data_IF_890590344217
#
_entry.id   IF_890590344217
#
_cell.length_a   1.000
_cell.length_b   1.000
_cell.length_c   1.000
_cell.angle_alpha   90.00
_cell.angle_beta   90.00
_cell.angle_gamma   90.00
#
_symmetry.space_group_name_H-M   'P 1'
#
loop_
_entity.id
_entity.type
_entity.pdbx_description
1 polymer ?
#
# COMPACT_ATOMS: atom_id res chain seq x y z
N UNK A 1 39.04 44.86 12.96
CA UNK A 1 40.29 45.83 12.48
C UNK A 1 41.24 44.63 11.73
N UNK A 2 42.17 44.87 10.20
CA UNK A 2 42.81 44.11 9.91
C UNK A 2 42.50 42.53 9.34
N UNK A 3 42.05 42.63 7.63
CA UNK A 3 42.59 43.19 6.30
C UNK A 3 44.34 42.00 6.48
N UNK A 4 44.29 41.32 5.79
CA UNK A 4 44.60 41.34 4.32
C UNK A 4 44.72 40.71 3.22
N UNK A 5 44.70 40.50 2.07
CA UNK A 5 44.66 40.56 0.80
C UNK A 5 46.27 39.73 0.21
N UNK A 6 45.62 38.78 -0.82
CA UNK A 6 46.39 38.48 -2.23
C UNK A 6 46.65 37.14 -2.00
N UNK A 7 45.82 36.70 -3.52
CA UNK A 7 46.17 36.83 -4.47
C UNK A 7 47.60 35.89 -5.54
N UNK A 8 47.02 34.88 -6.66
CA UNK A 8 48.33 34.47 -7.46
C UNK A 8 47.88 32.89 -7.56
N UNK A 9 46.92 32.81 -8.94
CA UNK A 9 46.99 31.97 -10.20
C UNK A 9 47.48 32.46 -11.25
N UNK A 10 48.26 32.00 -12.69
CA UNK A 10 48.22 30.59 -12.91
C UNK A 10 49.64 30.46 -13.94
N UNK A 11 49.78 28.75 -13.74
CA UNK A 11 50.72 28.23 -15.21
C UNK A 11 49.82 27.12 -16.49
N UNK A 12 49.74 27.33 -16.94
CA UNK A 12 49.73 26.07 -18.32
C UNK A 12 51.13 26.27 -19.39
N UNK A 13 51.29 24.82 -19.64
CA UNK A 13 52.21 24.87 -21.08
C UNK A 13 51.59 23.35 -21.10
N UNK A 14 51.49 23.03 -22.73
CA UNK A 14 51.55 23.53 -23.56
C UNK A 14 51.20 22.47 -25.04
N UNK A 15 50.63 23.09 -26.28
CA UNK A 15 50.12 21.85 -27.42
C UNK A 15 51.54 21.34 -27.86
N UNK A 16 51.45 20.27 -28.95
CA UNK A 16 51.57 20.29 -30.54
C UNK A 16 50.75 19.36 -30.93
N UNK A 17 50.01 19.50 -32.00
CA UNK A 17 50.61 19.62 -33.39
C UNK A 17 50.98 17.97 -33.93
N UNK A 18 50.16 18.12 -35.23
CA UNK A 18 49.87 18.27 -36.22
C UNK A 18 48.73 16.81 -37.61
N UNK A 19 48.14 17.49 -37.84
CA UNK A 19 48.08 16.95 -39.85
C UNK A 19 47.88 15.24 -40.07
N UNK A 20 47.58 15.38 -41.55
CA UNK A 20 46.34 15.30 -42.41
C UNK A 20 45.77 14.24 -43.12
N UNK A 21 44.63 14.50 -43.71
CA UNK A 21 44.53 14.02 -45.16
C UNK A 21 44.00 12.28 -45.22
N UNK A 22 42.96 12.49 -46.10
CA UNK A 22 43.23 11.23 -47.20
C UNK A 22 42.58 10.29 -48.10
N UNK A 23 41.04 10.77 -48.13
CA UNK A 23 40.03 9.93 -49.19
C UNK A 23 40.41 8.84 -49.51
N UNK A 24 39.43 8.06 -49.84
CA UNK A 24 38.86 7.10 -51.25
C UNK A 24 38.55 5.61 -51.11
N UNK A 25 37.73 5.21 -51.52
CA UNK A 25 37.16 4.00 -52.51
C UNK A 25 36.97 2.71 -51.59
N UNK A 26 35.38 2.42 -51.90
CA UNK A 26 35.21 0.69 -52.00
C UNK A 26 35.64 -0.07 -53.38
N UNK A 27 35.01 -1.13 -53.23
CA UNK A 27 33.87 -1.80 -52.97
C UNK A 27 34.66 -3.64 -52.63
N UNK A 28 33.71 -4.28 -51.47
CA UNK A 28 34.12 -5.76 -51.69
C UNK A 28 33.19 -6.57 -50.60
N UNK A 29 32.54 -7.71 -51.41
CA UNK A 29 31.80 -8.48 -51.04
C UNK A 29 32.43 -9.53 -50.38
N UNK A 30 32.11 -10.26 -49.43
CA UNK A 30 32.30 -11.21 -48.54
C UNK A 30 31.10 -12.02 -47.41
N UNK A 31 30.33 -12.87 -47.68
CA UNK A 31 29.57 -12.96 -46.72
C UNK A 31 30.12 -14.04 -45.35
N UNK A 32 29.59 -14.47 -44.38
CA UNK A 32 29.28 -15.32 -42.99
C UNK A 32 30.67 -15.40 -42.41
N UNK A 33 31.04 -15.22 -41.23
CA UNK A 33 31.08 -16.06 -40.46
C UNK A 33 30.58 -15.72 -38.50
N UNK A 34 30.31 -16.45 -37.92
CA UNK A 34 29.64 -16.22 -36.64
C UNK A 34 30.13 -16.26 -35.55
N UNK A 35 30.32 -15.15 -34.48
CA UNK A 35 30.83 -15.38 -33.33
C UNK A 35 30.45 -14.37 -32.61
N UNK A 36 30.68 -13.75 -31.03
CA UNK A 36 30.49 -14.53 -29.92
C UNK A 36 29.18 -13.67 -28.94
N UNK A 37 28.20 -14.14 -28.26
CA UNK A 37 27.27 -13.88 -27.45
C UNK A 37 28.46 -13.19 -26.31
N UNK A 38 28.05 -11.91 -25.58
CA UNK A 38 28.68 -11.63 -23.86
C UNK A 38 28.21 -11.85 -23.01
N UNK A 39 28.22 -12.98 -22.25
CA UNK A 39 27.73 -12.86 -20.87
C UNK A 39 26.75 -12.13 -20.24
N UNK A 40 25.95 -12.48 -19.15
CA UNK A 40 25.26 -12.44 -18.15
C UNK A 40 26.22 -12.14 -16.71
N UNK A 41 25.74 -11.15 -16.52
CA UNK A 41 26.53 -10.68 -15.21
C UNK A 41 25.27 -11.31 -14.00
N UNK A 42 24.95 -11.66 -13.31
CA UNK A 42 24.29 -12.06 -12.65
C UNK A 42 24.43 -12.09 -11.07
N UNK A 43 23.94 -10.60 -10.27
CA UNK A 43 24.71 -10.88 -8.62
C UNK A 43 23.54 -11.82 -7.77
N UNK A 44 24.36 -12.52 -6.49
CA UNK A 44 23.67 -13.77 -6.33
C UNK A 44 22.49 -12.77 -4.78
N UNK A 45 21.82 -13.99 -4.41
CA UNK A 45 21.10 -13.95 -3.38
C UNK A 45 22.09 -14.28 -2.00
N UNK A 46 22.13 -13.22 -0.94
CA UNK A 46 22.30 -13.65 0.89
C UNK A 46 22.90 -14.88 1.21
N UNK A 47 23.80 -14.05 2.03
CA UNK A 47 24.64 -15.21 2.76
C UNK A 47 24.00 -14.57 3.89
N UNK A 48 23.87 -16.07 4.62
CA UNK A 48 24.25 -16.59 5.91
C UNK A 48 25.26 -17.34 6.47
N UNK A 49 25.87 -16.84 7.46
CA UNK A 49 27.37 -17.48 7.96
C UNK A 49 26.30 -18.24 8.67
N UNK A 50 27.20 -19.43 9.58
CA UNK A 50 27.98 -20.22 9.08
C UNK A 50 27.29 -21.43 9.96
N UNK A 51 27.96 -22.42 9.99
CA UNK A 51 29.08 -23.81 10.41
C UNK A 51 29.25 -25.08 10.39
N UNK A 52 30.34 -24.86 10.21
CA UNK A 52 31.32 -26.60 9.84
C UNK A 52 31.00 -27.60 9.42
N UNK A 53 31.91 -28.38 8.66
CA UNK A 53 32.88 -29.09 8.72
C UNK A 53 31.86 -30.71 8.02
N UNK A 54 31.98 -31.25 6.74
CA UNK A 54 32.14 -32.56 6.42
C UNK A 54 32.57 -33.89 7.30
N UNK A 55 32.52 -35.35 7.02
CA UNK A 55 32.57 -36.16 5.60
C UNK A 55 31.34 -36.94 5.73
N UNK A 56 31.23 -37.34 4.10
CA UNK A 56 29.78 -37.99 3.95
C UNK A 56 30.80 -39.89 4.14
N UNK A 57 30.22 -40.71 4.26
CA UNK A 57 30.11 -41.76 4.31
C UNK A 57 28.71 -42.56 4.15
N UNK A 58 28.82 -42.84 2.37
CA UNK A 58 27.79 -43.91 2.08
C UNK A 58 27.83 -45.59 2.67
N UNK A 59 27.24 -46.02 3.24
CA UNK A 59 27.32 -47.54 3.49
C UNK A 59 25.69 -47.84 3.83
N UNK A 60 25.37 -48.90 3.44
CA UNK A 60 24.02 -49.63 3.02
C UNK A 60 24.00 -50.23 4.50
N UNK A 61 23.01 -50.17 5.12
CA UNK A 61 22.26 -51.10 5.93
C UNK A 61 20.47 -51.09 6.59
N UNK A 62 20.11 -52.07 5.91
CA UNK A 62 19.04 -53.10 6.36
C UNK A 62 17.79 -52.00 6.95
N UNK A 63 16.68 -52.67 6.15
CA UNK A 63 15.29 -52.70 6.02
C UNK A 63 15.15 -53.60 7.57
N UNK A 64 14.79 -52.89 8.46
CA UNK A 64 13.69 -53.48 9.58
C UNK A 64 12.53 -52.87 9.57
N UNK A 65 11.44 -54.28 9.14
CA UNK A 65 10.84 -55.13 9.36
C UNK A 65 9.45 -54.11 9.72
N UNK A 66 7.99 -54.68 9.17
CA UNK A 66 6.70 -54.06 9.69
C UNK A 66 6.63 -54.26 11.24
N UNK A 67 7.45 -53.24 12.03
CA UNK A 67 6.26 -52.35 13.23
C UNK A 67 5.09 -51.72 12.52
N UNK A 68 3.92 -53.05 13.61
CA UNK A 68 2.39 -52.80 12.91
C UNK A 68 2.07 -51.54 13.14
N UNK A 69 1.22 -51.28 12.16
CA UNK A 69 0.26 -50.02 11.73
C UNK A 69 -0.65 -50.18 12.55
N UNK A 70 -0.11 -49.56 14.19
CA UNK A 70 -1.28 -48.30 14.77
C UNK A 70 -2.01 -47.65 13.94
N UNK A 71 -3.31 -48.23 14.04
CA UNK A 71 -4.21 -47.20 13.43
C UNK A 71 -4.45 -45.23 13.81
N UNK A 72 -4.08 -44.82 12.37
CA UNK A 72 -3.84 -43.46 13.13
C UNK A 72 -4.57 -42.91 14.46
N UNK A 73 -4.22 -42.79 15.28
CA UNK A 73 -4.99 -42.38 16.84
C UNK A 73 -5.80 -41.33 16.33
N UNK A 74 -7.57 -41.93 16.44
CA UNK A 74 -8.64 -40.85 16.18
C UNK A 74 -8.04 -39.24 17.00
N UNK A 75 -7.15 -38.91 16.54
CA UNK A 75 -6.65 -37.97 17.36
C UNK A 75 -7.85 -36.60 17.58
N UNK A 76 -8.47 -36.70 18.63
CA UNK A 76 -9.31 -35.64 19.79
C UNK A 76 -8.90 -33.91 19.32
N UNK A 77 -9.33 -33.52 18.20
CA UNK A 77 -8.84 -32.09 18.18
C UNK A 77 -8.89 -31.23 19.16
N UNK A 78 -8.56 -29.87 18.65
CA UNK A 78 -8.60 -29.27 18.04
C UNK A 78 -7.41 -29.32 16.86
N UNK A 79 -8.33 -29.10 15.74
CA UNK A 79 -6.89 -29.11 14.18
C UNK A 79 -6.94 -28.02 13.31
N UNK A 80 -5.74 -27.52 12.77
CA UNK A 80 -5.63 -25.89 12.31
C UNK A 80 -4.53 -26.04 11.00
N UNK A 81 -5.18 -25.83 9.85
CA UNK A 81 -3.91 -25.18 8.89
C UNK A 81 -3.57 -23.85 8.51
N UNK A 82 -2.08 -23.93 8.13
CA UNK A 82 -1.53 -22.69 7.77
C UNK A 82 -1.34 -23.14 6.25
N UNK A 83 -1.50 -21.89 5.56
CA UNK A 83 -1.34 -22.29 4.08
C UNK A 83 -0.71 -20.82 3.64
N UNK A 84 0.34 -20.44 3.35
CA UNK A 84 1.35 -19.51 2.57
C UNK A 84 2.60 -19.01 4.38
N UNK A 85 2.88 -17.67 4.09
CA UNK A 85 3.73 -17.17 5.07
C UNK A 85 2.58 -16.26 6.09
N UNK A 86 1.77 -15.76 5.86
CA UNK A 86 1.86 -14.33 6.44
C UNK A 86 1.41 -14.64 7.92
N UNK A 87 1.46 -13.74 8.85
CA UNK A 87 1.58 -14.46 10.19
C UNK A 87 1.87 -15.82 10.50
N UNK A 88 2.10 -16.96 9.88
CA UNK A 88 2.10 -18.19 10.11
C UNK A 88 2.54 -18.60 11.57
N UNK A 89 4.36 -17.96 11.54
CA UNK A 89 4.98 -18.18 12.99
C UNK A 89 3.83 -17.71 13.99
N UNK A 90 3.25 -16.70 13.98
CA UNK A 90 2.35 -16.30 15.02
C UNK A 90 1.25 -17.00 15.67
N UNK A 91 0.15 -17.58 14.63
CA UNK A 91 -0.56 -18.71 14.80
C UNK A 91 -0.24 -19.69 14.94
N UNK A 92 0.79 -20.58 14.42
CA UNK A 92 1.62 -21.84 14.83
C UNK A 92 1.94 -21.77 15.98
N UNK A 93 2.51 -20.70 16.36
CA UNK A 93 2.91 -20.87 17.97
C UNK A 93 1.82 -21.19 18.91
N UNK A 94 0.67 -20.04 18.82
CA UNK A 94 -0.29 -20.01 19.30
C UNK A 94 -1.46 -21.07 19.34
N UNK A 95 -1.53 -21.99 18.11
CA UNK A 95 -2.54 -22.88 18.07
C UNK A 95 -1.64 -24.24 18.69
N UNK A 96 -0.13 -24.41 18.79
CA UNK A 96 0.84 -25.56 19.23
C UNK A 96 0.60 -24.85 20.50
N UNK A 97 0.51 -24.30 21.34
CA UNK A 97 0.52 -23.63 22.83
C UNK A 97 -1.24 -23.87 23.60
N UNK A 98 -1.85 -24.27 22.47
CA UNK A 98 -2.79 -24.49 23.10
C UNK A 98 -3.44 -26.25 22.46
N UNK A 99 -2.30 -26.61 22.49
CA UNK A 99 -2.63 -28.16 22.55
C UNK A 99 -3.16 -28.68 20.97
N UNK A 100 -3.45 -27.54 19.81
CA UNK A 100 -4.10 -27.45 18.50
C UNK A 100 -2.95 -28.51 17.39
N UNK A 101 -3.81 -29.63 16.61
CA UNK A 101 -2.39 -30.39 15.65
C UNK A 101 -2.72 -29.65 14.65
N UNK A 102 -1.62 -29.49 14.11
CA UNK A 102 -1.50 -28.81 12.61
C UNK A 102 -1.48 -30.16 11.70
N UNK A 103 -2.46 -29.78 10.75
CA UNK A 103 -2.99 -30.90 9.59
C UNK A 103 -2.08 -29.64 8.06
N UNK A 104 -1.89 -31.18 7.61
CA UNK A 104 -1.24 -30.60 6.15
C UNK A 104 -2.00 -30.68 5.07
N UNK A 105 -2.75 -31.63 4.76
CA UNK A 105 -3.88 -31.56 3.56
C UNK A 105 -5.13 -30.48 3.67
N UNK A 106 -4.85 -29.63 2.65
CA UNK A 106 -5.74 -28.03 3.04
C UNK A 106 -7.13 -28.77 2.91
N UNK A 107 -7.34 -29.95 1.79
CA UNK A 107 -9.11 -30.45 1.77
C UNK A 107 -9.49 -31.06 3.23
N UNK A 108 -8.94 -31.40 4.13
CA UNK A 108 -9.81 -31.88 5.44
C UNK A 108 -10.53 -30.66 5.77
N UNK A 109 -11.46 -31.17 5.94
CA UNK A 109 -12.67 -30.13 6.48
C UNK A 109 -13.13 -29.87 8.08
N UNK A 110 -12.12 -31.07 8.67
CA UNK A 110 -12.34 -31.20 10.44
C UNK A 110 -11.54 -30.16 11.60
N UNK A 111 -10.75 -29.04 10.63
CA UNK A 111 -10.29 -27.88 11.20
C UNK A 111 -11.70 -27.09 12.28
N UNK A 112 -10.52 -26.67 13.36
CA UNK A 112 -10.95 -25.40 13.48
C UNK A 112 -10.38 -24.16 13.14
N UNK A 113 -9.41 -24.06 12.85
CA UNK A 113 -9.04 -22.74 11.83
C UNK A 113 -7.89 -23.24 10.57
N UNK A 114 -8.45 -22.30 9.76
CA UNK A 114 -7.66 -22.04 8.43
C UNK A 114 -7.22 -20.97 8.01
N UNK A 115 -5.98 -21.01 8.21
CA UNK A 115 -5.13 -19.70 8.11
C UNK A 115 -4.80 -19.67 6.79
N UNK A 116 -5.24 -19.27 5.79
CA UNK A 116 -4.82 -19.15 4.20
C UNK A 116 -5.04 -18.53 3.17
N UNK A 117 -5.14 -17.32 2.62
CA UNK A 117 -5.56 -16.61 1.49
C UNK A 117 -6.16 -17.97 0.88
N UNK A 118 -7.83 -17.16 1.29
CA UNK A 118 -8.89 -17.79 0.40
C UNK A 118 -9.02 -17.24 -0.90
N UNK A 119 -8.49 -17.93 -2.14
CA UNK A 119 -8.32 -17.64 -3.43
C UNK A 119 -9.70 -17.86 -4.29
N UNK A 120 -10.38 -18.71 -3.73
CA UNK A 120 -11.64 -19.44 -4.35
C UNK A 120 -12.95 -19.47 -3.52
N UNK A 121 -14.21 -18.84 -4.15
CA UNK A 121 -15.46 -18.43 -3.24
C UNK A 121 -16.43 -20.06 -3.20
N UNK A 122 -15.39 -21.47 -3.67
CA UNK A 122 -15.93 -22.77 -3.25
C UNK A 122 -15.41 -23.42 -1.42
N UNK A 123 -14.56 -22.54 -1.17
CA UNK A 123 -14.07 -22.63 0.22
C UNK A 123 -15.00 -22.21 1.13
N UNK A 124 -15.89 -21.36 0.96
CA UNK A 124 -17.18 -20.54 2.15
C UNK A 124 -18.20 -21.93 1.57
N UNK A 125 -18.53 -22.36 0.94
CA UNK A 125 -19.46 -23.45 0.93
C UNK A 125 -19.36 -24.36 1.50
N UNK A 126 -18.02 -24.75 1.72
CA UNK A 126 -18.06 -25.90 2.97
C UNK A 126 -17.34 -25.84 4.53
N UNK A 127 -17.99 -24.34 4.93
CA UNK A 127 -17.28 -23.94 5.79
C UNK A 127 -18.95 -23.60 6.97
N UNK A 128 -18.47 -24.43 7.81
CA UNK A 128 -19.18 -24.45 9.19
C UNK A 128 -19.50 -23.41 9.97
N UNK A 129 -20.41 -22.64 9.98
CA UNK A 129 -20.58 -21.68 11.24
C UNK A 129 -20.50 -22.05 12.16
N UNK A 130 -19.97 -21.12 13.38
CA UNK A 130 -19.97 -21.80 14.56
C UNK A 130 -18.99 -22.70 14.83
N UNK A 131 -18.60 -23.28 14.00
CA UNK A 131 -17.85 -24.58 14.26
C UNK A 131 -16.26 -24.16 14.02
N UNK A 132 -15.71 -23.45 12.67
CA UNK A 132 -14.50 -23.48 12.04
C UNK A 132 -14.53 -21.70 12.30
N UNK A 133 -13.19 -21.52 11.85
CA UNK A 133 -12.64 -20.07 11.72
C UNK A 133 -11.84 -20.03 10.53
N UNK A 134 -12.23 -19.11 9.62
CA UNK A 134 -11.64 -18.48 8.36
C UNK A 134 -10.49 -17.17 8.37
N UNK A 135 -9.25 -17.12 7.74
CA UNK A 135 -8.27 -16.03 7.78
C UNK A 135 -9.00 -14.67 7.09
N UNK A 136 -10.39 -14.92 6.25
CA UNK A 136 -10.64 -13.97 5.59
C UNK A 136 -12.43 -13.84 5.26
N UNK A 137 -12.56 -12.90 5.59
CA UNK A 137 -14.48 -12.78 5.51
C UNK A 137 -14.78 -12.78 4.04
N UNK A 138 -15.90 -13.68 3.34
CA UNK A 138 -16.03 -13.31 1.69
C UNK A 138 -16.12 -11.73 1.26
N UNK A 139 -16.21 -11.89 0.24
CA UNK A 139 -15.70 -10.27 -0.75
C UNK A 139 -15.34 -9.45 0.02
N UNK A 140 -13.99 -9.49 0.82
CA UNK A 140 -12.80 -8.64 1.21
C UNK A 140 -12.43 -8.02 0.89
N UNK A 141 -12.34 -8.45 -0.61
CA UNK A 141 -11.74 -7.69 -2.04
C UNK A 141 -12.76 -5.87 -2.64
N UNK A 142 -14.25 -5.91 -1.55
CA UNK A 142 -14.58 -4.66 -1.52
C UNK A 142 -13.89 -3.72 -1.12
N UNK A 143 -13.23 -4.09 0.25
CA UNK A 143 -12.07 -3.00 0.98
C UNK A 143 -10.93 -2.95 0.56
N UNK A 144 -10.40 -4.33 -0.13
CA UNK A 144 -8.93 -4.55 0.07
C UNK A 144 -8.41 -4.58 -1.60
N UNK A 145 -9.35 -3.86 -2.38
CA UNK A 145 -9.11 -3.61 -3.77
C UNK A 145 -9.13 -2.00 -3.83
N UNK A 146 -7.82 -1.54 -4.95
CA UNK A 146 -8.46 0.07 -5.49
C UNK A 146 -9.79 0.43 -5.46
N UNK A 147 -10.11 -0.44 -6.56
CA UNK A 147 -11.24 -0.19 -7.49
C UNK A 147 -12.34 -0.63 -6.65
N UNK A 148 -12.33 -1.71 -5.80
CA UNK A 148 -13.50 -2.61 -4.63
C UNK A 148 -14.01 -0.99 -4.17
N UNK A 149 -12.36 -0.51 -2.77
CA UNK A 149 -12.76 0.14 -2.20
C UNK A 149 -13.32 1.47 -2.71
N UNK A 150 -12.98 1.81 -4.13
CA UNK A 150 -13.65 3.06 -4.93
C UNK A 150 -14.97 2.95 -5.11
N UNK A 151 -15.16 1.95 -5.56
CA UNK A 151 -16.67 1.45 -6.11
C UNK A 151 -17.48 1.34 -4.50
N UNK A 152 -16.88 0.65 -3.45
CA UNK A 152 -17.50 0.81 -2.10
C UNK A 152 -18.09 2.61 -1.64
N UNK A 153 -17.12 2.97 -1.42
CA UNK A 153 -17.28 4.26 -1.04
C UNK A 153 -18.21 5.21 -2.09
N UNK A 154 -18.13 5.02 -2.94
CA UNK A 154 -19.06 5.92 -4.07
C UNK A 154 -20.61 4.92 -3.85
N UNK A 155 -21.01 4.02 -3.91
CA UNK A 155 -21.97 3.60 -3.39
C UNK A 155 -22.58 3.89 -2.23
N UNK A 156 -21.73 3.65 -0.86
CA UNK A 156 -22.36 4.51 -0.05
C UNK A 156 -22.53 5.89 -0.22
N UNK A 157 -22.13 6.72 -0.95
CA UNK A 157 -22.20 8.09 -0.50
C UNK A 157 -23.64 8.35 -1.56
N UNK A 158 -23.50 7.78 -2.66
CA UNK A 158 -24.40 7.61 -3.40
C UNK A 158 -26.49 6.83 -2.81
N UNK A 159 -25.97 5.90 -1.46
CA UNK A 159 -26.92 5.39 -0.87
C UNK A 159 -27.43 6.86 0.17
N UNK A 160 -26.36 7.31 0.72
CA UNK A 160 -26.43 8.29 1.87
C UNK A 160 -27.15 9.48 1.14
N UNK A 161 -26.99 10.18 -0.24
CA UNK A 161 -27.38 11.18 -0.94
C UNK A 161 -29.00 11.07 -1.05
N UNK A 162 -29.09 9.66 -1.06
CA UNK A 162 -30.65 9.34 -1.61
C UNK A 162 -31.41 9.01 -0.29
N UNK A 163 -31.09 8.69 0.73
CA UNK A 163 -31.98 9.06 2.09
C UNK A 163 -32.08 9.98 2.95
N UNK A 164 -31.21 11.05 2.85
CA UNK A 164 -31.17 12.61 2.91
C UNK A 164 -32.10 13.30 2.36
N UNK A 165 -32.74 12.89 0.87
CA UNK A 165 -32.94 13.28 0.15
C UNK A 165 -34.76 13.06 0.52
N UNK A 166 -34.43 11.86 0.96
CA UNK A 166 -36.63 11.18 1.49
C UNK A 166 -36.67 11.47 2.75
N UNK A 167 -36.01 12.03 3.53
CA UNK A 167 -36.29 12.77 5.32
C UNK A 167 -37.40 13.61 4.45
N UNK A 168 -38.86 14.17 5.19
CA UNK A 168 -39.92 14.41 4.17
C UNK A 168 -40.24 15.65 5.92
N UNK A 169 -40.14 16.83 5.40
CA UNK A 169 -40.72 18.28 5.88
C UNK A 169 -41.89 17.80 6.77
N UNK A 170 -41.59 18.27 8.41
CA UNK A 170 -42.44 18.78 9.49
C UNK A 170 -42.72 20.41 9.66
N UNK A 171 -43.94 20.55 8.75
CA UNK A 171 -44.55 22.45 9.22
C UNK A 171 -45.41 22.17 10.30
N UNK A 172 -44.84 22.88 11.42
CA UNK A 172 -45.76 23.22 11.86
C UNK A 172 -45.04 24.62 13.10
N UNK A 173 -45.83 25.74 12.19
CA UNK A 173 -46.41 27.02 12.74
C UNK A 173 -45.79 27.90 13.91
N UNK A 174 -45.88 29.15 13.62
CA UNK A 174 -45.50 30.01 13.99
C UNK A 174 -46.08 30.61 14.93
N UNK A 175 -45.12 31.56 16.20
CA UNK A 175 -45.04 32.09 17.22
C UNK A 175 -43.97 33.49 17.59
N UNK A 176 -44.77 34.76 17.13
CA UNK A 176 -44.10 35.71 17.89
C UNK A 176 -43.92 36.16 19.02
N UNK A 177 -43.15 36.85 20.01
CA UNK A 177 -42.59 37.67 20.45
C UNK A 177 -41.87 37.64 22.05
N UNK A 178 -41.22 38.07 21.69
CA UNK A 178 -40.55 39.17 23.69
C UNK A 178 -39.25 38.33 24.03
N UNK A 179 -38.11 39.73 23.98
CA UNK A 179 -36.79 39.27 24.86
C UNK A 179 -36.97 39.19 26.44
N UNK A 180 -36.11 38.82 27.42
CA UNK A 180 -34.52 40.04 27.59
C UNK A 180 -33.13 38.78 27.79
N UNK A 181 -32.20 39.50 27.69
CA UNK A 181 -30.47 38.86 28.05
C UNK A 181 -30.79 38.49 29.80
N UNK A 182 -29.40 38.35 30.00
CA UNK A 182 -28.54 38.47 29.73
C UNK A 182 -27.43 37.21 29.88
N UNK A 183 -26.37 37.03 29.09
CA UNK A 183 -25.74 35.49 29.33
C UNK A 183 -25.09 35.42 30.80
N UNK A 184 -25.32 33.90 31.12
CA UNK A 184 -24.16 33.60 32.21
C UNK A 184 -24.27 32.27 31.79
N UNK A 185 -22.83 31.97 31.74
CA UNK A 185 -22.25 30.64 31.47
C UNK A 185 -22.08 29.52 32.70
N UNK A 186 -22.64 28.66 32.55
CA UNK A 186 -22.82 27.45 33.20
C UNK A 186 -22.80 26.20 32.11
N UNK A 187 -21.21 25.64 32.22
CA UNK A 187 -21.09 24.23 31.84
C UNK A 187 -21.44 23.65 32.48
N UNK A 188 -23.04 23.10 31.87
CA UNK A 188 -23.25 21.92 33.22
C UNK A 188 -23.39 20.94 31.75
N UNK A 189 -22.34 19.98 32.24
CA UNK A 189 -22.61 18.29 31.55
C UNK A 189 -24.18 18.09 31.08
N UNK A 190 -24.33 17.23 29.80
CA UNK A 190 -25.31 16.46 29.48
C UNK A 190 -25.37 15.90 28.25
N UNK A 191 -25.45 14.84 28.03
CA UNK A 191 -25.00 14.96 26.55
C UNK A 191 -25.86 14.54 26.17
N UNK A 192 -26.21 15.79 24.94
CA UNK A 192 -26.81 15.77 23.85
C UNK A 192 -25.28 15.20 22.57
N UNK A 193 -25.34 13.79 22.01
CA UNK A 193 -24.84 13.55 20.99
C UNK A 193 -25.88 15.06 19.70
N UNK A 194 -25.40 15.84 19.63
CA UNK A 194 -25.76 16.33 18.30
C UNK A 194 -25.73 16.14 16.94
N UNK A 195 -26.21 16.14 16.17
CA UNK A 195 -26.63 14.96 14.72
C UNK A 195 -24.71 15.08 14.31
N UNK A 196 -24.32 13.63 14.36
CA UNK A 196 -22.87 13.30 14.04
C UNK A 196 -22.81 13.94 12.70
N UNK A 197 -22.12 14.81 12.11
CA UNK A 197 -22.28 15.28 10.44
C UNK A 197 -21.60 14.21 10.01
N UNK A 198 -22.43 13.47 8.90
CA UNK A 198 -21.68 11.60 8.86
C UNK A 198 -20.73 12.72 7.49
N UNK A 199 -19.60 12.48 7.65
CA UNK A 199 -18.19 12.35 7.13
C UNK A 199 -18.66 12.57 5.34
N UNK A 200 -18.00 13.28 4.47
CA UNK A 200 -18.62 12.89 3.10
C UNK A 200 -17.11 12.46 2.19
N UNK A 201 -17.11 11.56 1.08
CA UNK A 201 -16.05 10.95 0.71
C UNK A 201 -15.10 11.95 0.19
N UNK A 202 -15.58 12.84 -0.51
CA UNK A 202 -14.48 14.15 -0.95
C UNK A 202 -14.06 14.86 0.56
N UNK A 203 -14.49 14.54 1.52
CA UNK A 203 -13.45 14.97 3.04
C UNK A 203 -12.50 14.40 3.28
N UNK A 204 -11.91 12.81 3.04
CA UNK A 204 -11.11 11.96 3.40
C UNK A 204 -11.13 11.03 1.92
N UNK A 205 -11.38 10.76 0.97
CA UNK A 205 -11.00 10.31 -0.06
C UNK A 205 -10.50 11.15 -1.38
N UNK A 206 -8.77 11.05 -1.48
CA UNK A 206 -9.21 12.26 -2.42
C UNK A 206 -9.45 11.94 -4.03
N UNK A 207 -10.02 12.66 -4.91
CA UNK A 207 -10.70 12.44 -6.16
C UNK A 207 -9.99 11.40 -6.91
N UNK A 208 -10.58 10.53 -7.90
CA UNK A 208 -10.06 9.49 -8.32
C UNK A 208 -10.41 8.64 -9.28
N UNK A 209 -10.38 8.80 -10.49
CA UNK A 209 -10.57 8.11 -11.92
C UNK A 209 -10.51 6.69 -11.96
N UNK A 210 -11.11 5.78 -12.63
CA UNK A 210 -10.98 4.64 -13.23
C UNK A 210 -10.57 4.54 -14.52
N UNK A 211 -9.67 4.28 -15.41
CA UNK A 211 -9.10 4.63 -16.56
C UNK A 211 -9.59 3.37 -17.33
N UNK A 212 -10.00 1.95 -16.78
CA UNK A 212 -10.58 1.12 -17.19
C UNK A 212 -12.35 1.22 -17.43
N UNK A 213 -12.95 2.48 -17.14
CA UNK A 213 -14.02 2.97 -17.21
C UNK A 213 -13.74 4.24 -18.82
N UNK A 214 -14.49 3.77 -19.96
CA UNK A 214 -13.99 4.94 -21.00
C UNK A 214 -14.56 6.16 -20.25
N UNK A 215 -15.73 6.62 -20.12
CA UNK A 215 -16.04 7.91 -19.62
C UNK A 215 -15.86 8.41 -18.72
N UNK A 216 -15.10 7.44 -17.29
CA UNK A 216 -14.63 8.54 -16.46
C UNK A 216 -12.60 8.83 -16.79
N UNK A 217 -12.27 8.40 -17.72
CA UNK A 217 -10.37 7.93 -18.38
C UNK A 217 -11.03 9.55 -18.79
N UNK A 218 -12.31 9.96 -20.01
CA UNK A 218 -11.84 10.90 -21.04
C UNK A 218 -12.05 12.11 -19.99
N UNK A 219 -13.28 12.06 -19.09
CA UNK A 219 -13.53 12.82 -17.93
C UNK A 219 -12.18 13.39 -17.50
N UNK A 220 -11.53 12.34 -17.11
CA UNK A 220 -9.58 13.05 -16.12
C UNK A 220 -8.86 13.25 -17.01
N UNK A 221 -8.73 13.20 -18.62
CA UNK A 221 -8.23 13.65 -19.57
C UNK A 221 -8.30 15.11 -20.27
N UNK A 222 -9.87 15.34 -19.83
CA UNK A 222 -10.81 16.83 -19.97
C UNK A 222 -10.20 17.86 -18.73
N UNK A 223 -10.40 17.18 -17.92
CA UNK A 223 -10.37 18.12 -16.62
C UNK A 223 -8.80 17.98 -15.92
N UNK A 224 -7.85 17.35 -16.69
CA UNK A 224 -6.45 17.48 -16.32
C UNK A 224 -6.06 18.92 -16.54
N UNK A 225 -5.51 19.41 -15.41
CA UNK A 225 -4.54 20.67 -15.66
C UNK A 225 -3.08 20.89 -15.15
N UNK A 226 -2.46 21.47 -15.32
CA UNK A 226 -1.17 21.44 -14.94
C UNK A 226 -0.66 21.89 -13.55
N UNK A 227 -1.78 22.73 -13.00
CA UNK A 227 -1.85 23.21 -11.54
C UNK A 227 -1.88 21.82 -10.46
N UNK A 228 -2.44 20.82 -10.93
CA UNK A 228 -2.97 19.69 -9.97
C UNK A 228 -2.03 18.55 -10.65
N UNK A 229 -1.01 17.62 -9.12
CA UNK A 229 -0.20 16.56 -9.60
C UNK A 229 -1.79 15.64 -9.54
N UNK A 230 -1.74 14.34 -9.94
CA UNK A 230 -1.77 12.91 -9.70
C UNK A 230 -1.03 11.82 -9.75
N UNK A 231 -1.45 10.82 -9.28
CA UNK A 231 -0.80 9.47 -8.96
C UNK A 231 -1.23 8.17 -9.74
N UNK A 232 -1.19 7.87 -10.62
CA UNK A 232 -1.54 6.84 -11.26
C UNK A 232 -1.21 5.27 -10.75
N UNK A 233 -1.81 4.36 -10.19
CA UNK A 233 -1.86 3.30 -9.04
C UNK A 233 -2.41 2.06 -10.05
N UNK A 234 -2.20 0.82 -10.52
CA UNK A 234 -2.35 -0.71 -11.21
C UNK A 234 -3.05 -1.10 -9.76
N UNK A 235 -4.34 -1.32 -10.29
CA UNK A 235 -5.10 -1.80 -9.10
C UNK A 235 -4.71 -3.17 -8.31
N UNK A 236 -4.46 -4.23 -9.15
CA UNK A 236 -4.37 -5.51 -8.01
C UNK A 236 -2.64 -5.66 -8.10
N UNK A 237 -2.05 -4.20 -7.68
CA UNK A 237 -0.51 -4.62 -7.42
C UNK A 237 -0.18 -4.13 -6.01
N UNK A 238 0.86 -4.25 -5.26
CA UNK A 238 1.60 -4.10 -4.23
C UNK A 238 2.45 -3.48 -3.95
N UNK A 239 3.53 -2.95 -3.33
CA UNK A 239 4.82 -2.52 -2.81
C UNK A 239 5.32 -1.51 -3.89
N UNK A 240 4.25 -0.82 -3.82
CA UNK A 240 4.81 0.77 -5.12
C UNK A 240 4.98 0.30 -6.60
N UNK A 241 4.89 -0.88 -7.26
CA UNK A 241 5.41 -1.47 -8.41
C UNK A 241 4.51 -0.85 -9.10
N UNK A 242 4.67 -0.30 -10.37
CA UNK A 242 3.98 0.45 -11.51
C UNK A 242 3.19 1.48 -11.08
N UNK A 243 3.85 2.01 -9.94
CA UNK A 243 3.04 3.74 -9.52
C UNK A 243 4.24 4.91 -10.37
N UNK A 244 3.82 5.92 -10.82
CA UNK A 244 4.06 7.33 -10.89
C UNK A 244 3.29 8.11 -10.74
N UNK A 245 3.97 9.43 -11.01
CA UNK A 245 3.08 10.93 -10.84
C UNK A 245 2.74 11.50 -12.32
N UNK A 246 1.45 11.99 -12.77
CA UNK A 246 1.34 12.72 -13.88
C UNK A 246 1.66 13.91 -13.17
N UNK A 247 2.40 14.96 -13.91
CA UNK A 247 2.35 16.67 -13.73
C UNK A 247 2.07 17.54 -14.82
N UNK A 248 2.72 16.79 -15.81
CA UNK A 248 2.51 17.96 -17.06
C UNK A 248 1.64 17.20 -18.34
N UNK A 249 1.77 17.91 -19.10
CA UNK A 249 1.05 17.36 -20.15
C UNK A 249 1.42 16.25 -20.95
N UNK A 250 2.79 16.33 -21.31
CA UNK A 250 3.60 14.85 -21.70
C UNK A 250 3.46 13.77 -20.85
N UNK A 251 3.22 13.52 -19.91
CA UNK A 251 3.27 12.52 -18.80
C UNK A 251 1.21 11.94 -19.12
N UNK A 252 0.70 13.07 -19.15
CA UNK A 252 -0.96 12.64 -19.77
C UNK A 252 -0.67 12.25 -21.13
N UNK A 253 -0.38 12.88 -22.46
CA UNK A 253 -0.44 12.42 -23.45
C UNK A 253 0.32 10.88 -23.62
N UNK A 254 1.13 10.73 -22.91
CA UNK A 254 2.10 9.34 -22.92
C UNK A 254 0.84 7.99 -21.83
N UNK A 255 0.48 8.46 -21.17
CA UNK A 255 -0.84 7.75 -20.65
C UNK A 255 -1.43 7.45 -21.20
N UNK A 256 -2.30 8.53 -22.51
CA UNK A 256 -3.84 8.46 -22.92
C UNK A 256 -2.97 7.62 -24.47
N UNK A 257 -1.97 8.13 -24.96
CA UNK A 257 -1.54 7.09 -26.73
C UNK A 257 -1.36 5.77 -25.79
N UNK A 258 -0.42 5.46 -24.38
CA UNK A 258 -0.75 3.67 -24.32
C UNK A 258 -2.31 3.41 -24.32
N UNK A 259 -3.09 4.21 -23.55
CA UNK A 259 -4.45 3.60 -22.93
C UNK A 259 -5.05 3.37 -24.21
N UNK A 260 -5.07 4.06 -25.49
CA UNK A 260 -5.64 4.02 -26.57
C UNK A 260 -5.06 2.55 -27.34
N UNK A 261 -3.84 2.69 -27.43
CA UNK A 261 -2.85 1.61 -28.38
C UNK A 261 -3.91 0.50 -27.68
N UNK A 262 -4.07 0.04 -26.59
CA UNK A 262 -4.39 -1.20 -25.63
C UNK A 262 -5.71 -1.48 -26.49
N UNK A 263 -6.76 -0.35 -26.42
CA UNK A 263 -8.22 -0.50 -26.78
C UNK A 263 -8.27 -0.55 -28.21
N UNK A 264 -7.99 -0.62 -29.28
CA UNK A 264 -7.39 -0.55 -30.50
C UNK A 264 -6.67 -1.71 -31.00
N UNK A 265 -5.69 -2.92 -29.64
CA UNK A 265 -5.08 -4.29 -30.33
C UNK A 265 -6.43 -4.96 -30.28
N UNK A 266 -6.39 -5.99 -31.34
CA UNK A 266 -7.42 -6.63 -32.26
C UNK A 266 -7.80 -8.18 -30.86
N UNK A 267 -6.65 -8.45 -30.19
CA UNK A 267 -6.66 -9.18 -29.23
C UNK A 267 -6.97 -8.79 -28.16
N UNK A 268 -7.36 -7.51 -27.62
CA UNK A 268 -7.84 -7.00 -26.30
C UNK A 268 -9.86 -7.37 -26.83
N UNK A 269 -9.52 -6.92 -28.28
CA UNK A 269 -11.76 -6.88 -28.84
C UNK A 269 -11.97 -8.30 -28.69
N UNK A 270 -10.55 -9.51 -28.66
CA UNK A 270 -11.38 -10.99 -29.05
C UNK A 270 -11.06 -11.70 -27.52
N UNK A 271 -10.38 -10.94 -26.72
CA UNK A 271 -9.96 -11.73 -25.14
C UNK A 271 -10.66 -10.70 -24.60
N UNK A 272 -11.21 -10.20 -24.05
CA UNK A 272 -11.41 -9.40 -22.44
C UNK A 272 -10.84 -10.00 -21.66
N UNK A 273 -10.58 -10.97 -21.11
CA UNK A 273 -10.36 -11.67 -20.10
C UNK A 273 -8.93 -11.70 -19.66
N UNK A 274 -7.92 -10.95 -21.13
CA UNK A 274 -6.60 -10.64 -21.24
C UNK A 274 -6.02 -9.64 -21.35
N UNK A 275 -7.55 -8.74 -20.60
CA UNK A 275 -6.90 -7.18 -20.46
C UNK A 275 -6.26 -6.62 -19.89
N UNK A 276 -5.51 -5.37 -20.22
CA UNK A 276 -4.39 -4.99 -19.50
C UNK A 276 -4.45 -4.71 -18.08
N UNK A 277 -4.07 -4.72 -17.02
CA UNK A 277 -4.30 -4.71 -15.57
C UNK A 277 -5.02 -3.04 -15.10
N UNK A 278 -5.69 -3.08 -14.84
CA UNK A 278 -6.79 -2.09 -15.02
C UNK A 278 -5.90 -0.95 -13.72
N UNK A 279 -6.19 0.24 -13.94
CA UNK A 279 -5.83 1.67 -13.72
C UNK A 279 -6.77 2.34 -12.67
N UNK A 280 -6.27 3.07 -11.83
CA UNK A 280 -6.83 4.64 -10.86
C UNK A 280 -6.21 5.67 -11.18
N UNK A 281 -6.29 6.63 -11.67
CA UNK A 281 -5.38 8.04 -10.93
C UNK A 281 -6.24 8.89 -10.43
N UNK A 282 -5.54 9.01 -9.25
CA UNK A 282 -6.33 9.98 -8.23
C UNK A 282 -5.23 11.27 -7.54
N UNK A 283 -6.04 12.02 -7.64
CA UNK A 283 -5.22 13.28 -6.50
C UNK A 283 -4.30 13.47 -6.09
N UNK A 284 -3.21 13.52 -6.44
CA UNK A 284 -2.04 13.76 -5.37
C UNK A 284 -1.88 14.44 -4.16
N UNK A 285 -1.77 14.14 -3.43
CA UNK A 285 -1.66 14.91 -1.96
C UNK A 285 -0.06 16.02 -2.08
N UNK A 286 -0.07 16.93 -2.44
CA UNK A 286 0.91 17.60 -2.93
C UNK A 286 1.24 18.49 -1.66
N UNK A 287 0.74 18.86 -1.15
CA UNK A 287 1.24 19.44 0.37
C UNK A 287 1.02 18.47 1.39
N UNK A 288 1.31 17.74 1.97
CA UNK A 288 1.48 16.63 2.95
C UNK A 288 1.97 17.26 3.99
N UNK A 289 1.48 16.57 5.24
CA UNK A 289 2.35 17.00 7.00
C UNK A 289 3.21 16.29 6.68
N UNK A 290 4.58 17.05 7.28
CA UNK A 290 6.15 16.03 7.03
C UNK A 290 6.66 16.00 8.33
N UNK A 291 7.25 14.99 8.29
CA UNK A 291 8.13 14.94 9.52
C UNK A 291 9.73 14.80 9.58
N UNK A 292 10.05 16.33 10.18
CA UNK A 292 11.62 16.40 9.79
C UNK A 292 11.44 16.20 7.95
N UNK A 293 10.90 17.52 7.32
CA UNK A 293 10.66 17.22 5.75
C UNK A 293 10.69 16.00 5.20
N UNK A 294 10.02 14.97 5.85
CA UNK A 294 10.42 13.20 5.12
C UNK A 294 8.69 12.94 5.43
N UNK A 295 8.41 12.59 4.26
CA UNK A 295 7.03 12.08 3.57
C UNK A 295 6.68 11.07 4.79
N UNK A 296 5.31 10.85 5.15
CA UNK A 296 4.75 9.84 5.86
C UNK A 296 3.60 8.96 5.71
N UNK A 297 3.32 8.10 5.77
CA UNK A 297 1.78 7.43 6.00
C UNK A 297 1.90 6.78 7.42
N UNK A 298 0.39 6.67 7.67
CA UNK A 298 -0.08 5.49 8.73
C UNK A 298 -0.56 4.23 8.51
N UNK A 299 -0.08 3.26 9.07
CA UNK A 299 -0.34 1.74 9.37
C UNK A 299 -1.22 1.88 10.40
N UNK A 300 -2.66 1.38 10.21
CA UNK A 300 -3.39 1.24 11.20
C UNK A 300 -3.56 -0.18 10.85
N UNK A 301 -4.05 -1.02 12.00
CA UNK A 301 -4.35 -2.38 11.68
C UNK A 301 -6.06 -2.91 12.45
N UNK A 302 -7.26 -3.06 11.47
CA UNK A 302 -8.79 -3.53 11.89
C UNK A 302 -8.86 -5.21 12.01
N UNK A 303 -9.12 -5.46 12.80
CA UNK A 303 -10.00 -6.82 12.98
C UNK A 303 -11.02 -6.91 12.64
N UNK A 304 -12.03 -7.10 11.45
CA UNK A 304 -13.41 -8.02 11.85
C UNK A 304 -13.26 -9.15 12.31
N UNK A 305 -13.96 -9.43 13.78
CA UNK A 305 -14.38 -10.39 13.98
C UNK A 305 -15.10 -11.30 13.55
N UNK A 306 -16.15 -10.34 13.48
CA UNK A 306 -17.76 -11.13 13.20
C UNK A 306 -18.34 -9.94 12.22
N UNK A 307 -19.05 -10.14 11.41
CA UNK A 307 -20.13 -9.38 10.94
C UNK A 307 -21.61 -9.50 11.55
N UNK A 308 -21.63 -10.48 12.15
CA UNK A 308 -23.40 -10.20 12.95
C UNK A 308 -22.85 -11.47 14.50
N UNK A 309 -22.91 -10.57 15.62
CA UNK A 309 -23.14 -9.55 15.48
C UNK A 309 -21.57 -8.48 15.16
N UNK A 310 -22.08 -7.01 14.87
CA UNK A 310 -20.44 -6.55 14.21
C UNK A 310 -19.85 -6.44 15.19
N UNK A 311 -18.44 -6.75 14.63
CA UNK A 311 -17.40 -6.36 16.15
C UNK A 311 -16.08 -6.45 15.56
N UNK A 312 -15.83 -5.30 15.84
CA UNK A 312 -14.38 -4.68 14.96
C UNK A 312 -13.41 -4.51 15.77
N UNK A 313 -12.14 -4.90 16.22
CA UNK A 313 -10.78 -4.22 16.94
C UNK A 313 -9.92 -3.12 16.01
N UNK A 314 -9.70 -2.29 16.76
CA UNK A 314 -8.92 -1.19 16.58
C UNK A 314 -7.21 -1.30 16.78
N UNK A 315 -5.95 -1.77 16.08
CA UNK A 315 -5.06 -1.21 16.90
C UNK A 315 -4.21 0.02 16.27
N UNK A 316 -3.67 1.09 17.06
CA UNK A 316 -3.30 1.85 16.38
C UNK A 316 -1.50 2.26 15.19
N UNK A 317 -1.18 0.64 15.64
CA UNK A 317 0.18 0.35 14.41
C UNK A 317 1.31 1.36 14.63
N UNK A 318 1.55 2.19 13.36
CA UNK A 318 2.77 2.85 13.36
C UNK A 318 2.64 3.88 12.21
N UNK A 319 3.77 4.67 12.15
CA UNK A 319 4.01 5.61 10.88
C UNK A 319 4.89 5.15 9.87
N UNK A 320 5.35 5.07 8.85
CA UNK A 320 6.07 4.79 7.76
C UNK A 320 6.72 6.44 7.08
N UNK A 321 7.80 6.43 7.19
CA UNK A 321 8.47 7.79 6.91
C UNK A 321 9.15 7.36 5.00
N UNK A 322 8.88 8.11 4.46
CA UNK A 322 10.68 8.44 3.58
C UNK A 322 11.82 8.83 4.36
N UNK A 323 12.68 7.89 3.31
CA UNK A 323 14.09 8.08 3.69
C UNK A 323 14.54 9.39 3.59
N UNK A 324 14.32 9.91 2.08
CA UNK A 324 14.58 11.24 1.71
C UNK A 324 13.65 12.08 2.09
N UNK A 325 13.71 13.51 1.92
CA UNK A 325 13.35 14.68 2.04
C UNK A 325 12.27 14.88 0.95
N UNK A 326 10.93 14.92 1.09
CA UNK A 326 10.33 15.44 0.00
C UNK A 326 10.17 16.94 -0.45
N UNK A 327 10.01 16.34 -2.13
CA UNK A 327 10.26 17.67 -2.93
C UNK A 327 9.00 17.56 -4.00
N UNK A 328 8.12 18.20 -4.05
CA UNK A 328 7.07 17.94 -4.69
C UNK A 328 7.44 18.11 -6.58
N UNK A 329 8.88 18.78 -6.93
CA UNK A 329 9.27 18.95 -8.27
C UNK A 329 10.12 17.65 -8.54
N UNK A 330 10.48 16.56 -7.61
CA UNK A 330 11.91 15.74 -7.58
C UNK A 330 10.96 14.30 -8.77
N UNK A 331 11.74 14.41 -9.59
CA UNK A 331 11.13 12.70 -10.09
C UNK A 331 11.72 12.16 -9.35
N UNK A 332 12.14 11.30 -8.63
CA UNK A 332 13.00 10.79 -7.45
C UNK A 332 11.42 10.09 -6.49
N UNK A 333 10.98 9.04 -6.91
CA UNK A 333 9.78 8.70 -6.59
C UNK A 333 9.83 7.90 -4.85
N UNK A 334 11.21 7.93 -4.64
CA UNK A 334 11.76 7.68 -3.09
C UNK A 334 11.18 8.58 -2.33
N UNK A 335 11.25 9.85 -2.63
CA UNK A 335 10.59 10.81 -1.56
C UNK A 335 9.27 11.38 -2.04
N UNK A 336 8.65 10.61 -2.48
CA UNK A 336 7.15 10.31 -2.81
C UNK A 336 6.74 9.16 -2.17
N UNK A 337 7.02 7.72 -2.08
CA UNK A 337 6.24 6.67 -1.60
C UNK A 337 7.08 6.17 -0.97
N UNK A 338 6.06 6.15 0.88
CA UNK A 338 6.23 5.97 2.09
C UNK A 338 6.68 4.09 2.24
N UNK A 339 6.22 3.14 1.13
CA UNK A 339 6.38 1.99 0.61
C UNK A 339 8.11 1.24 1.41
N UNK A 340 7.98 0.56 2.23
CA UNK A 340 9.34 0.12 2.66
C UNK A 340 10.03 -0.84 1.47
N UNK A 341 9.79 -1.28 0.55
CA UNK A 341 10.04 -2.09 -0.71
C UNK A 341 10.94 -0.89 -1.08
N UNK A 342 10.12 0.20 -1.84
CA UNK A 342 10.60 1.31 -2.52
C UNK A 342 11.67 1.86 -1.52
N UNK A 343 11.72 2.51 -0.45
CA UNK A 343 12.81 2.71 0.38
C UNK A 343 14.18 1.96 0.51
N UNK A 344 13.91 0.39 0.89
CA UNK A 344 15.16 -0.38 0.36
C UNK A 344 15.77 -0.53 -1.12
N UNK A 345 15.06 0.56 -2.13
CA UNK A 345 16.36 0.81 -3.28
C UNK A 345 17.34 1.75 -2.71
N UNK A 346 16.87 2.51 -2.17
CA UNK A 346 18.33 3.30 -1.61
C UNK A 346 19.59 2.67 -0.94
N UNK A 347 20.39 3.14 -1.49
CA UNK A 347 21.30 2.88 -1.18
C UNK A 347 21.79 2.98 0.23
N UNK A 348 21.28 3.73 1.17
CA UNK A 348 20.94 4.59 2.32
C UNK A 348 20.32 3.93 3.15
N UNK A 349 20.04 3.15 2.60
CA UNK A 349 18.56 2.32 3.33
C UNK A 349 19.02 1.37 4.64
N UNK A 350 19.96 0.52 4.56
CA UNK A 350 20.65 -0.49 5.58
C UNK A 350 21.10 0.57 7.05
N UNK A 351 21.66 1.84 6.69
CA UNK A 351 21.86 2.33 7.94
C UNK A 351 21.11 3.65 8.18
N UNK A 352 19.79 3.80 7.75
CA UNK A 352 18.74 4.58 8.03
C UNK A 352 17.16 4.01 8.11
N UNK A 353 17.18 2.57 8.09
CA UNK A 353 16.00 1.95 7.91
C UNK A 353 15.38 2.11 9.38
N UNK A 354 15.28 2.14 10.34
CA UNK A 354 15.27 2.18 11.66
C UNK A 354 14.20 3.65 12.04
N UNK A 355 14.65 4.54 11.19
CA UNK A 355 14.47 5.61 11.31
C UNK A 355 13.09 5.50 10.52
N UNK A 356 12.79 5.00 9.52
CA UNK A 356 11.41 4.78 8.19
C UNK A 356 10.54 4.42 9.09
N UNK A 357 10.18 3.90 10.59
CA UNK A 357 9.49 3.35 10.86
C UNK A 357 9.47 4.39 12.53
N UNK A 358 8.14 4.77 12.76
CA UNK A 358 7.93 5.46 14.09
C UNK A 358 6.92 4.61 14.81
N UNK A 359 6.61 4.61 16.18
CA UNK A 359 5.88 4.14 16.87
C UNK A 359 4.56 5.34 16.83
N UNK A 360 3.72 4.91 17.21
CA UNK A 360 2.34 5.71 17.52
C UNK A 360 3.02 7.02 18.62
N UNK A 361 3.80 6.39 19.69
CA UNK A 361 3.60 7.24 21.00
C UNK A 361 4.54 8.18 20.63
N UNK A 362 6.21 7.45 19.60
CA UNK A 362 6.85 8.67 19.06
C UNK A 362 6.48 9.37 18.01
N UNK A 363 5.63 9.26 17.38
CA UNK A 363 4.90 10.42 16.08
C UNK A 363 4.00 10.99 17.15
N UNK A 364 3.29 10.82 18.51
CA UNK A 364 2.65 11.76 19.62
C UNK A 364 3.43 12.78 20.12
N UNK A 365 4.67 12.07 20.25
CA UNK A 365 5.48 13.04 20.93
C UNK A 365 5.72 14.25 20.05
N UNK A 366 5.97 13.73 18.81
CA UNK A 366 6.54 14.89 17.90
C UNK A 366 5.48 15.73 17.62
N UNK A 367 4.46 15.08 17.23
CA UNK A 367 3.52 16.12 16.86
C UNK A 367 3.09 17.07 17.68
N UNK A 368 2.87 16.53 19.10
CA UNK A 368 2.73 17.40 20.49
C UNK A 368 3.92 18.66 20.91
N UNK A 369 5.13 18.54 20.32
CA UNK A 369 6.23 19.12 20.43
C UNK A 369 6.28 20.31 19.19
N UNK A 370 6.43 19.80 17.99
CA UNK A 370 6.26 20.46 16.51
C UNK A 370 4.99 21.30 16.28
N UNK A 371 3.94 20.50 16.14
CA UNK A 371 2.71 20.91 15.72
C UNK A 371 1.67 21.32 16.59
N UNK A 372 1.64 20.93 18.12
CA UNK A 372 0.40 21.08 18.80
C UNK A 372 0.11 22.79 18.50
N UNK A 373 1.07 23.60 19.12
CA UNK A 373 0.79 24.92 19.16
C UNK A 373 0.53 25.27 18.14
N UNK A 374 1.55 25.44 16.80
CA UNK A 374 1.32 25.66 15.82
C UNK A 374 0.20 25.39 14.69
N UNK A 375 -0.61 24.55 15.09
CA UNK A 375 -1.73 23.92 14.24
C UNK A 375 -3.36 23.68 15.11
N UNK A 376 -2.61 24.30 16.32
CA UNK A 376 -3.96 24.86 17.34
C UNK A 376 -4.53 22.86 17.91
N UNK A 377 -3.88 21.92 17.56
CA UNK A 377 -4.15 20.72 18.14
C UNK A 377 -4.05 20.42 19.60
N UNK A 378 -4.97 19.23 19.80
CA UNK A 378 -5.19 18.82 21.34
C UNK A 378 -4.25 18.19 21.53
N UNK A 379 -3.81 18.19 23.09
CA UNK A 379 -2.39 17.52 23.53
C UNK A 379 -2.81 15.88 23.18
N UNK A 380 -1.43 15.27 22.80
CA UNK A 380 -2.39 13.66 22.98
C UNK A 380 -3.50 13.79 21.60
N UNK A 381 -2.68 14.15 20.49
CA UNK A 381 -4.02 14.38 19.52
C UNK A 381 -3.38 12.99 18.17
N UNK A 382 -2.62 12.24 18.30
CA UNK A 382 -2.24 11.17 17.29
C UNK A 382 -2.95 10.03 18.66
N UNK A 383 -3.22 9.95 19.74
CA UNK A 383 -3.95 8.59 20.18
C UNK A 383 -5.59 8.84 20.46
N UNK A 384 -5.36 10.58 20.81
CA UNK A 384 -6.99 10.93 21.04
C UNK A 384 -7.93 11.08 20.09
N UNK A 385 -7.79 11.88 19.11
CA UNK A 385 -8.70 12.84 17.90
C UNK A 385 -8.19 12.11 16.74
N UNK A 386 -7.07 11.68 16.21
CA UNK A 386 -6.29 10.80 15.16
C UNK A 386 -7.04 9.50 15.46
N UNK A 387 -7.95 8.57 16.69
CA UNK A 387 -8.30 7.59 16.18
C UNK A 387 -9.64 8.01 16.96
N UNK A 388 -10.44 8.64 16.84
CA UNK A 388 -11.59 8.75 17.49
C UNK A 388 -12.80 8.35 17.12
N UNK A 389 -13.29 7.69 17.42
CA UNK A 389 -14.58 6.50 17.09
C UNK A 389 -15.69 7.60 17.07
N UNK A 390 -16.41 7.47 15.57
CA UNK A 390 -17.60 8.50 15.94
C UNK A 390 -18.36 7.40 16.40
#
# INVERSE_FOLDING_TARGET
MGSHREEGLPRQLSQLDQDADGLGQGPGRGRKAAGPEPLTTHLPAELDDADTARPRAALLEKHPLEGEKQPPGTGQGPFFYIGGTNGAAIISSYCKSKGWQRIQDSRREDYKLKWCEVKCRDTYCSFREGEQLLYQLPNSQLLTTKIGLLSALREHARVLSKTSKLAPCAQAKSGKDTTPAPEELMWSSSGHLGPQSVLKMEDFFPETYRLDIRDEREAFFTLFDETRMWICKPTASNQGKGIFLLRNQEEVAALRAKTQSIEDDPIYRKMPFRAPQARVVQRYIQNPLLLDGKKFDVRSYLLIACTMPYMVFFGHGYARLTLGLYDPHSSDLGGHLTNQFMQKKSPLYLLLKDDTVWSMEHLNRYINDKFRKAKRLPRDWVLTTFTVRA
#
